data_IF_145185884504
#
_entry.id   IF_145185884504
#
_cell.length_a   1.000
_cell.length_b   1.000
_cell.length_c   1.000
_cell.angle_alpha   90.00
_cell.angle_beta   90.00
_cell.angle_gamma   90.00
#
_symmetry.space_group_name_H-M   'P 1'
#
loop_
_entity.id
_entity.type
_entity.pdbx_description
1 polymer ?
#
# COMPACT_ATOMS: atom_id res chain seq x y z
N UNK A 1 17.14 -11.53 -3.12
CA UNK A 1 16.95 -11.08 -1.54
C UNK A 1 15.86 -11.16 -1.23
N UNK A 2 15.55 -12.20 -0.33
CA UNK A 2 13.93 -12.16 0.19
C UNK A 2 14.09 -10.99 1.67
N UNK A 3 13.04 -10.10 1.47
CA UNK A 3 13.01 -9.03 2.73
C UNK A 3 11.67 -9.69 3.46
N UNK A 4 11.26 -10.19 5.04
CA UNK A 4 10.90 -10.69 5.80
C UNK A 4 10.10 -9.01 6.57
N UNK A 5 8.37 -8.85 6.94
CA UNK A 5 8.11 -7.59 7.54
C UNK A 5 7.05 -8.15 8.07
N UNK A 6 6.75 -8.56 9.41
CA UNK A 6 5.96 -8.27 9.95
C UNK A 6 5.44 -6.98 10.12
N UNK A 7 3.79 -7.49 9.80
CA UNK A 7 2.75 -6.00 10.39
C UNK A 7 1.54 -6.59 11.51
N UNK A 8 1.10 -5.91 12.29
CA UNK A 8 0.09 -5.74 12.64
C UNK A 8 -1.07 -4.72 11.87
N UNK A 9 -2.48 -5.23 12.01
CA UNK A 9 -3.56 -5.06 11.48
C UNK A 9 -3.59 -3.31 11.22
N UNK A 10 -3.24 -2.40 12.33
CA UNK A 10 -2.82 -0.86 12.45
C UNK A 10 -2.12 -0.34 11.78
N UNK A 11 -0.83 -1.10 11.76
CA UNK A 11 0.41 -0.67 10.94
C UNK A 11 -0.20 -1.15 9.09
N UNK A 12 -0.73 -1.89 8.88
CA UNK A 12 -1.20 -2.64 8.10
C UNK A 12 -2.32 -1.38 7.11
N UNK A 13 -3.16 -0.94 8.24
CA UNK A 13 -3.90 -0.02 7.58
C UNK A 13 -3.36 1.55 7.52
N UNK A 14 -2.56 1.78 8.32
CA UNK A 14 -1.63 2.82 8.24
C UNK A 14 -1.12 2.92 6.79
N UNK A 15 -0.29 1.98 6.45
CA UNK A 15 0.73 1.77 4.92
C UNK A 15 0.19 1.86 3.97
N UNK A 16 -1.01 1.06 4.38
CA UNK A 16 -2.89 1.27 2.59
C UNK A 16 -3.15 2.60 2.51
N UNK A 17 -3.14 3.49 3.55
CA UNK A 17 -3.76 4.93 3.47
C UNK A 17 -2.36 5.55 3.03
N UNK A 18 -1.42 6.02 3.53
CA UNK A 18 -0.29 6.26 3.00
C UNK A 18 0.37 6.25 1.65
N UNK A 19 0.19 4.57 1.23
CA UNK A 19 -0.03 4.18 0.07
C UNK A 19 -1.10 5.10 -1.37
N UNK A 20 -2.37 5.16 -0.80
CA UNK A 20 -3.21 5.85 -1.29
C UNK A 20 -2.79 7.43 -1.63
N UNK A 21 -2.19 7.91 -0.58
CA UNK A 21 -2.41 9.43 -0.08
C UNK A 21 -1.18 9.60 -1.33
N UNK A 22 -0.30 8.60 -1.48
CA UNK A 22 0.80 8.93 -2.03
C UNK A 22 0.76 9.02 -3.71
N UNK A 23 -0.60 8.09 -3.90
CA UNK A 23 -0.79 8.04 -5.13
C UNK A 23 -1.69 9.17 -6.22
N UNK A 24 -2.39 9.89 -4.93
CA UNK A 24 -3.34 10.90 -4.87
C UNK A 24 -2.99 12.40 -4.93
N UNK A 25 -2.28 12.49 -3.62
CA UNK A 25 -1.55 13.70 -3.34
C UNK A 25 -0.21 13.86 -3.65
N UNK A 26 0.93 13.27 -4.63
CA UNK A 26 1.98 13.38 -4.97
C UNK A 26 2.59 14.85 -5.32
N UNK A 27 2.97 15.81 -4.25
CA UNK A 27 3.48 17.05 -4.93
C UNK A 27 4.59 17.21 -6.08
N UNK A 28 3.97 17.77 -7.06
CA UNK A 28 5.16 18.31 -8.07
C UNK A 28 5.06 17.73 -9.34
N UNK A 29 5.19 18.44 -10.11
CA UNK A 29 5.18 18.79 -11.49
C UNK A 29 6.63 18.44 -11.97
N UNK A 30 6.98 17.32 -13.20
CA UNK A 30 6.02 16.28 -13.18
C UNK A 30 5.83 15.19 -12.76
N UNK A 31 4.33 15.02 -12.96
CA UNK A 31 3.58 13.71 -12.52
C UNK A 31 4.60 12.88 -12.32
N UNK A 32 4.93 12.05 -10.85
CA UNK A 32 5.79 11.15 -10.37
C UNK A 32 5.92 9.92 -11.86
N UNK A 33 6.96 9.10 -12.05
CA UNK A 33 7.07 8.48 -13.75
C UNK A 33 6.36 7.53 -13.40
N UNK A 34 5.89 7.16 -14.56
CA UNK A 34 5.05 6.37 -15.19
C UNK A 34 4.96 4.79 -13.99
N UNK A 35 6.57 4.42 -14.23
CA UNK A 35 6.63 2.68 -14.10
C UNK A 35 6.58 2.91 -12.56
N UNK A 36 6.86 4.44 -11.75
CA UNK A 36 6.46 4.48 -9.86
C UNK A 36 5.34 4.27 -9.95
N UNK A 37 3.99 4.73 -10.76
CA UNK A 37 2.78 5.07 -10.19
C UNK A 37 2.53 3.67 -10.48
N UNK A 38 2.88 2.75 -11.15
CA UNK A 38 2.45 1.30 -11.79
C UNK A 38 2.81 0.69 -10.53
N UNK A 39 3.87 0.90 -9.57
CA UNK A 39 4.26 0.25 -8.88
C UNK A 39 3.20 0.45 -7.45
N UNK A 40 2.96 2.16 -7.29
CA UNK A 40 1.99 2.13 -6.06
C UNK A 40 0.83 1.36 -6.10
N UNK A 41 0.19 1.35 -7.47
CA UNK A 41 -0.83 0.56 -7.63
C UNK A 41 -1.26 -0.70 -7.48
N UNK A 42 0.04 -1.77 -7.74
CA UNK A 42 0.56 -2.44 -7.28
C UNK A 42 0.48 -3.16 -6.13
N UNK A 43 1.43 -2.23 -5.26
CA UNK A 43 1.61 -2.07 -3.88
C UNK A 43 0.00 -1.91 -3.36
N UNK A 44 -0.79 -0.50 -3.71
CA UNK A 44 -2.44 -0.77 -2.78
C UNK A 44 -3.10 -1.85 -3.15
N UNK A 45 -2.67 -2.49 -4.23
CA UNK A 45 -3.44 -3.79 -4.59
C UNK A 45 -3.28 -5.11 -3.53
N UNK A 46 -1.86 -5.36 -3.47
CA UNK A 46 -1.42 -5.78 -2.35
C UNK A 46 -1.73 -5.87 -1.16
N UNK A 47 -1.55 -4.66 -0.68
CA UNK A 47 -1.91 -4.06 0.80
C UNK A 47 -3.14 -4.33 1.46
N UNK A 48 -4.55 -4.12 0.24
CA UNK A 48 -6.03 -4.25 0.19
C UNK A 48 -6.13 -5.87 0.18
N UNK A 49 -5.63 -6.53 -0.56
CA UNK A 49 -5.79 -8.02 -0.30
C UNK A 49 -5.34 -8.70 1.12
N UNK A 50 -4.28 -7.92 1.70
CA UNK A 50 -3.81 -8.54 2.94
C UNK A 50 -4.68 -8.15 4.07
N UNK A 51 -5.67 -6.25 3.93
CA UNK A 51 -6.35 -6.31 4.54
C UNK A 51 -7.83 -7.17 4.57
N UNK A 52 -8.26 -7.59 3.38
CA UNK A 52 -9.63 -8.24 3.16
C UNK A 52 -9.43 -9.60 4.02
N UNK A 53 -8.06 -10.52 3.78
CA UNK A 53 -7.80 -11.53 4.68
C UNK A 53 -7.84 -11.35 6.04
N UNK A 54 -7.07 -10.46 6.54
CA UNK A 54 -7.50 -9.66 8.15
C UNK A 54 -8.20 -9.47 8.69
N UNK A 55 -9.44 -9.16 7.74
CA UNK A 55 -10.87 -8.96 8.49
C UNK A 55 -11.95 -10.41 8.10
N UNK A 56 -11.23 -11.22 7.56
CA UNK A 56 -12.19 -12.53 7.28
C UNK A 56 -11.64 -13.83 8.66
N UNK A 57 -10.57 -13.09 9.61
CA UNK A 57 -9.68 -13.78 10.56
C UNK A 57 -11.15 -13.39 11.81
N UNK A 58 -11.62 -14.25 12.20
CA UNK A 58 -12.12 -13.79 13.20
C UNK A 58 -10.75 -13.90 14.88
N UNK A 59 -10.93 -13.40 15.86
CA UNK A 59 -10.10 -13.02 16.77
C UNK A 59 -10.16 -14.24 17.86
#
# INVERSE_FOLDING_TARGET
>A
MIIQAEFNIKSLRILYDATCDAIEYWPGSPARPAEQQVEYHQMKTFLFSMLCEASLEPE
#
